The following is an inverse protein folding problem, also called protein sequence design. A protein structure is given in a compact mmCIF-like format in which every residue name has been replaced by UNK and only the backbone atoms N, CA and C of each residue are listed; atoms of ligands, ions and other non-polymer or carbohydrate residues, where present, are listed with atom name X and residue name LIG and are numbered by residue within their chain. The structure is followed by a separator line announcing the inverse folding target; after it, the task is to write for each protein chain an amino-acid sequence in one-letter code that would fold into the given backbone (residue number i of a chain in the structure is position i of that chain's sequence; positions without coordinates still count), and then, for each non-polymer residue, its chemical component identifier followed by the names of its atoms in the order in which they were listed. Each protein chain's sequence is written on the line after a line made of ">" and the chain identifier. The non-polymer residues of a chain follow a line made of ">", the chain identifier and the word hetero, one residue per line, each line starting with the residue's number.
data_IF_305255739575
#
_entry.id   IF_305255739575
#
_cell.length_a   1.000
_cell.length_b   1.000
_cell.length_c   1.000
_cell.angle_alpha   90.00
_cell.angle_beta   90.00
_cell.angle_gamma   90.00
#
_symmetry.space_group_name_H-M   'P 1'
#
loop_
_entity.id
_entity.type
_entity.pdbx_description
1 polymer ?
#
# COMPACT_ATOMS: atom_id res chain seq x y z
N UNK A 1 78.16 -1.03 19.43
CA UNK A 1 77.38 -0.28 19.49
C UNK A 1 76.82 1.03 18.96
N UNK A 2 75.67 0.40 18.26
CA UNK A 2 75.27 1.92 17.12
C UNK A 2 74.09 1.47 17.24
N UNK A 3 73.06 2.33 18.26
CA UNK A 3 71.24 2.21 18.18
C UNK A 3 70.96 2.84 16.69
N UNK A 4 70.27 1.81 16.24
CA UNK A 4 69.63 2.41 14.98
C UNK A 4 67.48 2.59 15.05
N UNK A 5 67.60 4.00 15.51
CA UNK A 5 66.35 4.26 15.82
C UNK A 5 65.43 4.17 13.85
N UNK A 6 64.72 3.29 14.17
CA UNK A 6 63.35 3.57 13.23
C UNK A 6 62.46 4.09 13.03
N UNK A 7 62.60 5.04 12.63
CA UNK A 7 60.77 6.57 12.15
C UNK A 7 59.76 5.40 11.38
N UNK A 8 58.99 5.51 11.94
CA UNK A 8 57.60 5.31 11.54
C UNK A 8 57.05 6.28 11.00
N UNK A 9 57.24 6.42 9.74
CA UNK A 9 56.14 7.06 9.02
C UNK A 9 54.66 6.75 9.31
N UNK A 10 53.75 7.25 9.69
CA UNK A 10 52.50 6.59 9.29
C UNK A 10 51.57 8.01 8.77
N UNK A 11 51.67 7.15 7.31
CA UNK A 11 50.89 8.03 6.71
C UNK A 11 49.44 8.10 6.42
N UNK A 12 48.64 9.51 7.63
CA UNK A 12 47.48 9.20 7.41
C UNK A 12 46.77 9.81 5.91
N UNK A 13 45.93 8.72 5.35
CA UNK A 13 45.20 8.62 4.08
C UNK A 13 43.63 9.19 4.80
N UNK A 14 43.97 10.22 5.01
CA UNK A 14 42.14 11.36 4.69
C UNK A 14 41.41 11.05 3.52
N UNK A 15 40.81 9.85 3.22
CA UNK A 15 40.36 9.23 2.07
C UNK A 15 38.89 10.30 1.98
N UNK A 16 38.58 11.49 1.21
CA UNK A 16 37.83 12.40 1.46
C UNK A 16 36.27 11.52 0.16
N UNK A 17 35.63 10.90 0.92
CA UNK A 17 34.32 10.52 0.60
C UNK A 17 33.69 11.58 -0.47
N UNK A 18 34.00 11.90 -1.65
CA UNK A 18 33.21 12.85 -2.66
C UNK A 18 31.74 12.05 -2.39
N UNK A 19 30.82 12.27 -1.78
CA UNK A 19 29.49 12.18 -1.82
C UNK A 19 29.25 12.69 -3.75
N UNK A 20 28.64 11.79 -4.36
CA UNK A 20 28.37 12.38 -5.66
C UNK A 20 27.18 12.25 -5.42
N UNK A 21 26.37 13.82 -5.26
CA UNK A 21 25.58 14.71 -5.54
C UNK A 21 24.95 13.65 -6.32
N UNK A 22 23.75 12.96 -6.53
CA UNK A 22 22.93 12.74 -7.79
C UNK A 22 22.48 14.13 -8.55
N UNK A 23 22.46 14.14 -10.10
CA UNK A 23 22.44 15.52 -10.79
C UNK A 23 21.19 16.27 -10.28
N UNK A 24 20.81 17.34 -9.80
CA UNK A 24 19.59 17.88 -9.53
C UNK A 24 18.53 17.32 -10.69
N UNK A 25 17.43 16.89 -10.16
CA UNK A 25 16.89 16.69 -11.72
C UNK A 25 15.92 18.12 -12.14
N UNK A 26 16.51 18.36 -13.62
CA UNK A 26 15.89 19.73 -13.69
C UNK A 26 14.70 20.23 -13.44
N UNK A 27 14.22 20.87 -12.98
CA UNK A 27 12.91 21.37 -12.30
C UNK A 27 12.59 21.78 -13.90
N UNK A 28 11.78 20.53 -14.51
CA UNK A 28 10.65 21.24 -16.17
C UNK A 28 9.97 22.42 -16.01
N UNK A 29 9.12 22.21 -14.40
CA UNK A 29 8.26 23.80 -14.52
C UNK A 29 9.05 24.83 -14.79
N UNK A 30 10.52 25.27 -14.43
CA UNK A 30 11.15 26.27 -14.85
C UNK A 30 10.99 26.61 -15.93
N UNK A 31 11.11 25.51 -17.03
CA UNK A 31 11.07 25.28 -18.50
C UNK A 31 10.06 25.78 -19.31
N UNK A 32 8.63 24.92 -18.54
CA UNK A 32 7.65 24.65 -19.74
C UNK A 32 6.01 24.99 -18.83
N UNK A 33 6.25 25.43 -17.40
CA UNK A 33 5.00 25.48 -16.85
C UNK A 33 5.19 27.18 -16.79
N UNK A 34 6.11 27.85 -17.27
CA UNK A 34 6.03 29.27 -16.76
C UNK A 34 5.03 30.17 -17.36
N UNK A 35 3.87 29.62 -18.37
CA UNK A 35 2.95 30.16 -19.02
C UNK A 35 1.35 29.72 -17.99
N UNK A 36 1.83 28.80 -17.97
CA UNK A 36 0.41 27.97 -16.79
C UNK A 36 -0.27 29.06 -15.86
N UNK A 37 -1.77 28.94 -15.35
CA UNK A 37 -2.59 29.60 -14.60
C UNK A 37 -1.58 29.35 -13.14
N UNK A 38 -1.98 30.30 -12.28
CA UNK A 38 -0.93 30.24 -10.98
C UNK A 38 -1.47 29.85 -9.80
N UNK A 39 -1.29 29.30 -8.87
CA UNK A 39 -2.30 28.94 -7.53
C UNK A 39 -2.51 30.14 -6.97
N UNK A 40 -4.03 29.99 -6.28
CA UNK A 40 -4.35 31.06 -5.66
C UNK A 40 -5.26 32.00 -6.99
N UNK A 41 -5.32 31.76 -7.74
CA UNK A 41 -6.40 32.33 -9.36
C UNK A 41 -7.15 31.68 -9.71
N UNK A 42 -8.27 31.96 -10.13
CA UNK A 42 -9.99 31.62 -10.24
C UNK A 42 -9.71 30.36 -11.49
N UNK A 43 -9.96 29.24 -11.42
CA UNK A 43 -9.91 28.76 -12.74
C UNK A 43 -10.72 29.09 -13.94
N UNK A 44 -10.02 29.08 -15.34
CA UNK A 44 -11.15 29.69 -16.32
C UNK A 44 -11.96 28.46 -16.17
N UNK A 45 -13.46 29.16 -16.46
CA UNK A 45 -14.57 27.69 -16.70
C UNK A 45 -14.63 27.42 -18.07
N UNK A 46 -14.90 26.12 -18.21
CA UNK A 46 -15.29 25.90 -19.97
C UNK A 46 -16.43 24.76 -20.20
N UNK A 47 -16.96 24.88 -20.63
CA UNK A 47 -18.37 23.62 -21.75
C UNK A 47 -17.68 23.46 -23.06
N UNK A 48 -17.62 21.60 -22.40
CA UNK A 48 -16.89 21.39 -23.79
C UNK A 48 -17.23 19.93 -24.20
N UNK A 49 -17.32 19.62 -25.26
CA UNK A 49 -17.71 18.25 -25.25
C UNK A 49 -16.61 16.72 -24.84
N UNK A 50 -17.58 15.60 -24.20
CA UNK A 50 -17.19 14.32 -24.41
C UNK A 50 -16.88 13.61 -25.95
N UNK A 51 -16.30 12.26 -25.73
CA UNK A 51 -15.84 11.57 -27.21
C UNK A 51 -17.14 11.03 -27.76
N UNK A 52 -18.52 11.31 -26.54
CA UNK A 52 -20.22 11.16 -27.27
C UNK A 52 -20.84 11.98 -27.09
N UNK A 53 -20.63 13.14 -27.28
CA UNK A 53 -21.15 14.10 -27.25
C UNK A 53 -22.03 15.08 -26.13
N UNK A 54 -21.64 14.64 -25.02
CA UNK A 54 -22.13 14.55 -23.79
C UNK A 54 -21.42 16.18 -22.90
N UNK A 55 -22.01 17.24 -23.01
CA UNK A 55 -21.30 18.62 -22.35
C UNK A 55 -21.44 18.29 -20.96
N UNK A 56 -19.44 18.55 -20.79
CA UNK A 56 -19.04 18.88 -19.44
C UNK A 56 -19.16 20.36 -18.90
N UNK A 57 -19.08 20.84 -18.07
CA UNK A 57 -18.73 22.69 -17.58
C UNK A 57 -18.13 22.13 -16.34
N UNK A 58 -17.13 22.96 -16.01
CA UNK A 58 -15.79 22.66 -15.08
C UNK A 58 -16.67 23.18 -14.07
N UNK A 59 -16.80 24.32 -13.99
CA UNK A 59 -17.77 24.94 -12.86
C UNK A 59 -19.25 24.07 -11.86
N UNK A 60 -19.71 23.64 -12.80
CA UNK A 60 -20.63 22.42 -12.58
C UNK A 60 -20.16 21.16 -11.66
N UNK A 61 -18.90 20.97 -12.45
CA UNK A 61 -18.38 19.43 -12.07
C UNK A 61 -17.82 19.60 -11.00
N UNK A 62 -16.91 20.95 -10.72
CA UNK A 62 -15.95 20.98 -9.93
C UNK A 62 -16.68 21.36 -8.31
N UNK A 63 -17.59 21.45 -8.29
CA UNK A 63 -18.71 21.84 -7.39
C UNK A 63 -18.41 21.04 -6.27
N UNK A 64 -17.95 21.96 -4.88
CA UNK A 64 -17.07 20.82 -3.94
C UNK A 64 -16.40 19.97 -3.70
N UNK A 65 -15.66 19.52 -5.07
CA UNK A 65 -14.87 18.55 -5.31
C UNK A 65 -12.99 19.19 -5.51
N UNK A 66 -12.24 18.28 -5.37
CA UNK A 66 -10.99 18.60 -5.95
C UNK A 66 -11.08 17.78 -7.17
N UNK A 67 -10.71 19.03 -8.49
CA UNK A 67 -10.52 18.46 -9.51
C UNK A 67 -9.05 19.07 -9.82
N UNK A 68 -8.40 17.03 -10.95
CA UNK A 68 -7.51 17.62 -11.40
C UNK A 68 -7.74 17.52 -13.32
N UNK A 69 -7.06 18.76 -13.61
CA UNK A 69 -7.29 18.74 -15.28
C UNK A 69 -6.07 18.44 -15.90
N UNK A 70 -6.17 17.08 -16.59
CA UNK A 70 -4.58 16.65 -16.93
C UNK A 70 -4.62 16.84 -18.52
N UNK A 71 -4.17 17.96 -19.45
CA UNK A 71 -3.88 18.88 -20.65
C UNK A 71 -2.92 17.26 -20.86
N UNK A 72 -3.67 16.45 -22.47
CA UNK A 72 -2.93 15.38 -22.72
C UNK A 72 -2.80 15.25 -24.48
N UNK A 73 -2.67 14.34 -25.25
CA UNK A 73 -3.05 13.95 -26.42
C UNK A 73 -2.32 12.63 -27.01
N UNK A 74 -3.50 12.10 -27.79
CA UNK A 74 -2.91 10.61 -28.02
C UNK A 74 -1.35 10.61 -28.53
N UNK A 75 -1.62 11.36 -29.94
CA UNK A 75 -0.16 11.40 -30.18
C UNK A 75 1.16 12.00 -29.35
N UNK A 76 1.02 12.64 -28.84
CA UNK A 76 2.00 13.07 -27.23
C UNK A 76 2.99 11.80 -26.74
N UNK A 77 4.11 12.21 -26.93
CA UNK A 77 5.29 10.62 -26.58
C UNK A 77 5.48 10.62 -25.05
N UNK A 78 5.46 11.98 -24.35
CA UNK A 78 5.56 12.07 -23.09
C UNK A 78 4.32 12.05 -21.68
N UNK A 79 3.12 12.51 -22.79
CA UNK A 79 1.75 11.95 -22.15
C UNK A 79 1.76 10.41 -22.02
N UNK A 80 1.95 9.51 -23.35
CA UNK A 80 1.38 8.31 -23.46
C UNK A 80 2.07 7.74 -22.60
N UNK A 81 4.02 8.09 -22.27
CA UNK A 81 4.53 7.45 -21.09
C UNK A 81 3.68 7.61 -19.74
N UNK A 82 3.21 8.89 -19.10
CA UNK A 82 2.34 9.04 -18.21
C UNK A 82 1.05 8.79 -17.74
N UNK A 83 0.97 8.24 -18.52
CA UNK A 83 -0.77 7.81 -19.13
C UNK A 83 -0.86 6.66 -17.70
N UNK A 84 -0.44 6.01 -17.70
CA UNK A 84 -0.28 5.10 -16.50
C UNK A 84 -0.11 5.62 -15.53
N UNK A 85 0.31 6.92 -15.19
CA UNK A 85 0.82 7.13 -13.58
C UNK A 85 -0.93 7.94 -13.05
N UNK A 86 -1.10 8.85 -14.54
CA UNK A 86 -2.57 9.22 -14.28
C UNK A 86 -3.46 8.77 -14.01
N UNK A 87 -3.56 7.19 -14.72
CA UNK A 87 -4.65 6.45 -14.53
C UNK A 87 -4.35 5.87 -13.20
N UNK A 88 -3.15 6.00 -12.09
CA UNK A 88 -3.13 4.56 -11.64
C UNK A 88 -3.77 6.54 -10.23
N UNK A 89 -3.06 7.55 -10.23
CA UNK A 89 -3.77 8.51 -9.67
C UNK A 89 -5.00 8.56 -9.46
N UNK A 90 -5.77 8.58 -10.63
CA UNK A 90 -7.24 8.72 -10.54
C UNK A 90 -7.74 7.79 -9.76
N UNK A 91 -8.17 6.61 -10.19
CA UNK A 91 -7.96 5.41 -9.23
C UNK A 91 -7.60 5.52 -7.54
N UNK A 92 -6.39 6.31 -7.39
CA UNK A 92 -6.28 6.21 -5.85
C UNK A 92 -7.13 7.11 -5.09
N UNK A 93 -7.32 8.29 -5.82
CA UNK A 93 -7.89 9.50 -5.16
C UNK A 93 -9.65 9.63 -5.38
N UNK A 94 -10.07 9.14 -6.08
CA UNK A 94 -11.63 9.49 -6.92
C UNK A 94 -12.20 8.98 -5.32
N UNK A 95 -12.03 7.87 -4.40
CA UNK A 95 -12.70 7.64 -3.28
C UNK A 95 -12.44 8.92 -2.55
N UNK A 96 -11.40 10.22 -2.34
CA UNK A 96 -11.69 11.09 -1.19
C UNK A 96 -12.06 12.09 -2.14
N UNK A 97 -12.97 11.97 -3.18
CA UNK A 97 -13.60 13.15 -3.74
C UNK A 97 -12.54 13.76 -4.57
N UNK A 98 -11.30 13.38 -5.10
CA UNK A 98 -10.86 13.91 -6.15
C UNK A 98 -11.34 13.60 -7.22
N UNK A 99 -11.50 14.30 -8.38
CA UNK A 99 -11.95 14.18 -9.69
C UNK A 99 -11.00 13.97 -10.99
N UNK A 100 -10.96 13.98 -11.96
CA UNK A 100 -10.40 13.94 -13.11
C UNK A 100 -10.66 14.39 -14.22
N UNK A 101 -10.52 15.48 -15.14
CA UNK A 101 -10.93 15.51 -16.88
C UNK A 101 -9.49 15.76 -17.31
N UNK A 102 -9.56 14.55 -18.41
CA UNK A 102 -8.42 14.69 -19.69
C UNK A 102 -9.02 15.55 -20.72
N UNK A 103 -8.23 17.17 -20.64
CA UNK A 103 -8.00 17.51 -21.49
C UNK A 103 -7.47 17.58 -22.65
N UNK A 104 -8.09 16.62 -24.00
CA UNK A 104 -7.32 16.53 -25.18
C UNK A 104 -6.94 17.64 -26.29
N UNK A 105 -5.92 17.53 -26.77
CA UNK A 105 -5.30 18.44 -27.88
C UNK A 105 -5.58 17.97 -29.00
N UNK A 106 -6.43 16.42 -29.34
CA UNK A 106 -6.54 15.68 -30.29
C UNK A 106 -7.61 16.24 -31.14
N UNK A 107 -7.24 16.39 -32.91
CA UNK A 107 -8.09 16.92 -33.49
C UNK A 107 -8.53 15.43 -34.54
N UNK A 108 -8.40 14.39 -34.38
CA UNK A 108 -9.01 13.02 -34.53
C UNK A 108 -9.75 12.57 -33.47
N UNK A 109 -10.91 12.58 -33.02
CA UNK A 109 -11.70 11.75 -32.16
C UNK A 109 -11.25 9.98 -32.40
N UNK A 110 -11.16 9.75 -33.43
CA UNK A 110 -11.25 7.95 -33.25
C UNK A 110 -9.39 7.85 -32.71
N UNK A 111 -8.71 8.76 -33.36
CA UNK A 111 -7.67 8.56 -32.77
C UNK A 111 -7.55 8.49 -31.08
N UNK A 112 -8.48 9.99 -30.65
CA UNK A 112 -9.20 9.84 -29.03
C UNK A 112 -9.56 8.95 -28.47
N UNK A 113 -10.15 8.11 -29.06
CA UNK A 113 -11.22 7.43 -28.37
C UNK A 113 -10.41 6.22 -27.93
N UNK A 114 -9.45 5.45 -29.18
CA UNK A 114 -8.34 4.59 -29.39
C UNK A 114 -7.25 4.60 -28.45
N UNK A 115 -6.79 5.86 -27.99
CA UNK A 115 -5.91 6.14 -26.71
C UNK A 115 -6.58 6.32 -25.50
N UNK A 116 -7.71 6.54 -25.34
CA UNK A 116 -8.75 6.25 -24.23
C UNK A 116 -8.60 4.47 -23.69
N UNK A 117 -9.06 4.19 -24.90
CA UNK A 117 -8.95 2.49 -24.74
C UNK A 117 -7.68 1.76 -24.18
N UNK A 118 -6.88 2.23 -25.05
CA UNK A 118 -5.65 1.43 -24.87
C UNK A 118 -4.67 1.67 -23.94
N UNK A 119 -4.40 3.08 -22.74
CA UNK A 119 -4.59 3.24 -21.43
C UNK A 119 -5.20 3.18 -20.47
N UNK A 120 -6.30 2.78 -21.04
CA UNK A 120 -7.60 1.97 -19.78
C UNK A 120 -7.91 3.65 -18.83
N UNK A 121 -8.01 5.14 -19.49
CA UNK A 121 -8.45 6.17 -18.91
C UNK A 121 -9.96 5.92 -18.57
N UNK A 122 -10.20 5.74 -17.24
CA UNK A 122 -11.79 5.98 -17.47
C UNK A 122 -12.50 7.40 -16.67
N UNK A 123 -11.43 8.20 -16.27
CA UNK A 123 -11.88 9.46 -15.99
C UNK A 123 -12.42 10.47 -17.10
N UNK A 124 -13.69 11.50 -16.94
CA UNK A 124 -14.32 11.85 -18.15
C UNK A 124 -12.73 12.56 -19.15
N UNK A 125 -13.63 12.65 -20.30
CA UNK A 125 -12.61 13.45 -21.42
C UNK A 125 -13.09 14.53 -22.18
N UNK A 126 -12.82 15.27 -22.35
CA UNK A 126 -13.18 16.64 -22.95
C UNK A 126 -12.11 17.13 -24.40
N UNK A 127 -13.03 17.58 -25.43
CA UNK A 127 -11.96 18.05 -26.62
C UNK A 127 -12.25 19.20 -27.54
N UNK A 128 -11.63 19.82 -27.87
CA UNK A 128 -12.36 21.29 -29.02
C UNK A 128 -11.79 20.55 -30.15
N UNK A 129 -11.39 19.51 -30.31
CA UNK A 129 -11.04 18.70 -31.63
C UNK A 129 -10.37 19.73 -32.48
N UNK A 130 -9.59 20.81 -32.04
CA UNK A 130 -8.59 21.87 -32.38
C UNK A 130 -7.06 21.23 -32.78
N UNK A 131 -6.38 21.85 -33.16
CA UNK A 131 -4.94 22.10 -33.07
C UNK A 131 -4.70 22.88 -31.62
N UNK A 132 -3.65 22.30 -31.14
CA UNK A 132 -3.32 21.90 -29.79
C UNK A 132 -3.04 24.14 -29.49
N UNK A 133 -2.44 24.32 -30.48
CA UNK A 133 -1.97 26.21 -30.08
C UNK A 133 -3.18 26.69 -31.04
N UNK A 134 -4.31 26.10 -31.22
CA UNK A 134 -5.88 27.03 -31.93
C UNK A 134 -6.79 26.61 -30.63
N UNK A 135 -6.89 25.91 -29.32
CA UNK A 135 -7.63 25.60 -28.31
C UNK A 135 -7.79 26.94 -27.71
N UNK A 136 -8.91 26.92 -27.56
CA UNK A 136 -9.43 28.10 -26.66
C UNK A 136 -8.71 27.77 -25.23
N UNK A 137 -8.89 26.74 -24.59
CA UNK A 137 -9.14 26.29 -23.62
C UNK A 137 -7.38 26.25 -22.69
N UNK A 138 -6.40 25.93 -23.88
CA UNK A 138 -5.27 25.91 -23.86
C UNK A 138 -4.55 27.32 -23.85
N UNK A 139 -5.24 28.19 -24.48
CA UNK A 139 -5.34 29.86 -24.28
C UNK A 139 -5.38 30.34 -23.05
N UNK A 140 -6.12 29.90 -22.55
CA UNK A 140 -7.02 30.33 -20.99
C UNK A 140 -6.44 30.21 -19.85
N UNK A 141 -5.70 28.24 -19.67
CA UNK A 141 -4.56 27.93 -19.34
C UNK A 141 -3.52 27.92 -19.48
N UNK A 142 -3.33 29.09 -20.23
CA UNK A 142 -1.26 28.99 -20.27
C UNK A 142 -0.73 27.34 -20.70
N UNK A 143 -1.24 27.03 -21.27
CA UNK A 143 -0.88 25.29 -21.49
C UNK A 143 0.29 25.54 -22.65
N UNK A 144 1.32 25.97 -23.17
CA UNK A 144 1.92 26.01 -23.73
C UNK A 144 3.09 24.28 -24.29
N UNK A 145 2.89 23.82 -23.11
CA UNK A 145 3.47 21.96 -23.58
C UNK A 145 2.59 21.01 -22.70
N UNK A 146 2.85 19.69 -22.91
CA UNK A 146 1.96 18.85 -23.06
C UNK A 146 2.49 17.48 -22.78
N UNK A 147 2.87 16.98 -21.62
CA UNK A 147 1.90 16.76 -20.51
C UNK A 147 1.41 17.97 -19.47
N UNK A 148 0.72 18.51 -19.03
CA UNK A 148 0.53 19.23 -18.39
C UNK A 148 -0.97 19.53 -17.14
N UNK A 149 -1.01 19.76 -16.25
CA UNK A 149 -1.55 19.33 -15.27
C UNK A 149 -1.96 20.90 -14.14
N UNK A 150 -3.32 20.83 -13.96
CA UNK A 150 -3.52 22.12 -12.71
C UNK A 150 -4.79 21.15 -11.87
N UNK A 151 -4.42 21.59 -10.73
CA UNK A 151 -4.99 21.35 -9.96
C UNK A 151 -6.70 22.40 -9.20
N UNK A 152 -7.76 21.99 -9.55
CA UNK A 152 -8.39 22.94 -9.23
C UNK A 152 -9.14 22.79 -7.68
N UNK A 153 -9.24 23.40 -6.55
CA UNK A 153 -9.67 22.88 -5.83
C UNK A 153 -11.42 23.57 -5.17
N UNK A 154 -12.30 23.09 -4.59
CA UNK A 154 -13.47 23.18 -4.34
C UNK A 154 -14.12 24.21 -4.29
N UNK A 155 -13.18 25.36 -4.15
CA UNK A 155 -13.34 26.76 -3.74
C UNK A 155 -13.22 27.19 -5.16
N UNK A 156 -12.84 26.18 -6.48
CA UNK A 156 -12.79 26.78 -7.87
C UNK A 156 -11.72 27.49 -8.22
N UNK A 157 -10.99 27.82 -6.95
CA UNK A 157 -9.23 28.48 -7.53
C UNK A 157 -8.12 27.05 -7.56
N UNK A 158 -7.26 27.72 -8.52
CA UNK A 158 -6.28 26.57 -9.06
C UNK A 158 -5.48 26.80 -7.83
N UNK A 159 -4.93 25.29 -6.90
CA UNK A 159 -4.25 24.76 -6.28
C UNK A 159 -2.59 24.41 -6.73
N UNK A 160 -2.22 23.86 -7.63
CA UNK A 160 -1.39 23.50 -8.26
C UNK A 160 -1.32 23.85 -9.51
N UNK A 161 -0.30 23.83 -10.40
CA UNK A 161 0.15 23.75 -11.80
C UNK A 161 1.58 23.35 -12.03
N UNK A 162 1.83 22.08 -12.93
CA UNK A 162 2.92 21.63 -13.22
C UNK A 162 2.86 20.70 -14.77
N UNK A 163 4.08 20.42 -14.97
CA UNK A 163 4.26 19.68 -15.80
C UNK A 163 4.74 18.53 -15.67
N UNK A 164 4.67 18.31 -14.40
CA UNK A 164 5.42 17.00 -13.41
C UNK A 164 4.24 16.10 -12.66
N UNK A 165 3.99 15.17 -13.15
CA UNK A 165 3.31 14.37 -12.72
C UNK A 165 3.36 13.79 -10.95
N UNK A 166 4.42 13.44 -10.83
CA UNK A 166 4.58 13.48 -9.48
C UNK A 166 4.13 14.46 -8.34
N UNK A 167 4.32 15.88 -8.90
CA UNK A 167 3.87 16.73 -8.16
C UNK A 167 2.58 17.16 -7.63
N UNK A 168 1.63 16.85 -8.58
CA UNK A 168 0.04 16.40 -8.79
C UNK A 168 0.39 15.20 -7.46
N UNK A 169 1.46 14.27 -7.59
CA UNK A 169 1.08 12.89 -6.93
C UNK A 169 0.87 13.28 -5.68
N UNK A 170 2.40 13.85 -5.44
CA UNK A 170 2.33 14.71 -3.96
C UNK A 170 1.77 15.52 -2.92
N UNK A 171 0.73 16.44 -4.19
CA UNK A 171 -0.19 17.54 -3.45
C UNK A 171 -1.50 16.50 -3.23
N UNK A 172 -1.77 15.62 -4.05
CA UNK A 172 -3.11 15.08 -3.62
C UNK A 172 -2.49 13.92 -2.58
N UNK A 173 -1.60 13.24 -2.61
CA UNK A 173 -1.50 12.95 -1.22
C UNK A 173 -1.31 13.59 0.10
N UNK A 174 -0.45 15.02 -0.20
CA UNK A 174 -0.91 15.58 1.01
C UNK A 174 -2.40 16.15 1.37
N UNK A 175 -2.74 16.19 0.48
CA UNK A 175 -4.29 16.74 0.68
C UNK A 175 -5.37 15.94 1.30
N UNK A 176 -4.73 14.49 0.86
CA UNK A 176 -5.67 12.95 1.31
C UNK A 176 -5.27 12.83 2.53
N UNK A 177 -3.61 12.77 2.62
CA UNK A 177 -3.40 12.72 4.03
C UNK A 177 -3.80 13.71 5.02
N UNK A 178 -3.98 14.73 4.75
CA UNK A 178 -4.80 15.78 5.33
C UNK A 178 -6.20 15.15 6.05
N UNK A 179 -6.61 14.88 5.00
CA UNK A 179 -8.19 14.13 5.10
C UNK A 179 -7.90 12.75 6.20
N UNK A 180 -7.05 12.05 5.37
CA UNK A 180 -6.64 11.07 6.50
C UNK A 180 -5.95 11.68 7.59
N UNK A 181 -6.72 12.17 8.73
CA UNK A 181 -5.95 12.24 10.24
C UNK A 181 -6.04 11.23 10.74
N UNK A 182 -4.84 10.27 9.98
CA UNK A 182 -4.56 9.07 10.84
C UNK A 182 -4.37 9.54 12.42
N UNK A 183 -5.59 9.92 13.20
CA UNK A 183 -5.62 9.99 14.51
C UNK A 183 -6.07 8.24 14.53
N UNK A 184 -5.61 7.36 15.76
CA UNK A 184 -5.67 6.34 16.47
C UNK A 184 -7.64 5.99 16.75
N UNK A 185 -8.16 6.36 15.52
CA UNK A 185 -9.91 5.82 15.63
C UNK A 185 -10.49 4.38 15.96
N UNK A 186 -10.25 4.82 17.57
CA UNK A 186 -10.47 3.55 18.28
C UNK A 186 -9.97 3.24 19.69
N UNK A 187 -10.13 2.28 20.38
CA UNK A 187 -10.03 1.87 21.90
C UNK A 187 -8.24 1.21 21.87
N UNK A 188 -7.52 2.35 22.59
CA UNK A 188 -6.25 0.74 22.84
C UNK A 188 -6.31 0.21 23.69
N UNK A 189 -6.31 -0.71 23.68
CA UNK A 189 -6.13 -2.20 24.23
C UNK A 189 -4.88 -3.14 24.64
N UNK A 190 -4.48 -3.53 25.90
CA UNK A 190 -3.45 -4.27 26.52
C UNK A 190 -3.58 -5.69 26.28
N UNK A 191 -3.33 -7.07 25.63
CA UNK A 191 -2.91 -7.96 25.72
C UNK A 191 -1.64 -8.54 26.06
N UNK A 192 -2.40 -9.94 26.76
CA UNK A 192 -1.08 -10.77 27.21
C UNK A 192 0.20 -11.25 25.98
N UNK A 193 0.80 -11.00 25.42
CA UNK A 193 1.83 -11.89 24.63
C UNK A 193 2.39 -13.18 24.96
N UNK A 194 3.15 -13.45 23.98
CA UNK A 194 4.15 -14.63 24.17
C UNK A 194 5.30 -13.95 25.10
N UNK A 195 5.82 -13.09 24.75
CA UNK A 195 7.09 -12.50 25.78
C UNK A 195 6.60 -10.74 26.30
N UNK A 196 5.81 -10.49 26.64
CA UNK A 196 5.02 -9.15 26.89
C UNK A 196 3.99 -8.57 26.67
N UNK A 197 3.43 -7.74 27.15
CA UNK A 197 2.50 -7.17 26.55
C UNK A 197 2.16 -6.58 25.50
N UNK A 198 1.10 -6.99 24.31
CA UNK A 198 0.83 -6.41 23.50
C UNK A 198 0.03 -5.12 23.14
N UNK A 199 0.43 -3.80 22.54
CA UNK A 199 -0.31 -2.90 22.14
C UNK A 199 -1.15 -3.16 21.38
N UNK A 200 -2.96 -3.02 21.39
CA UNK A 200 -3.72 -3.34 20.53
C UNK A 200 -4.61 -2.29 20.01
N UNK A 201 -5.10 -1.78 18.87
CA UNK A 201 -6.03 -0.76 18.88
C UNK A 201 -7.62 -1.92 18.04
N UNK A 202 -8.32 -1.05 18.73
CA UNK A 202 -9.49 -2.20 18.59
C UNK A 202 -10.71 -1.00 17.87
N UNK A 203 -10.83 -1.35 16.25
CA UNK A 203 -11.51 -0.13 15.74
C UNK A 203 -12.99 -0.66 15.04
N UNK A 204 -14.08 -0.19 15.49
CA UNK A 204 -15.20 -0.89 15.51
C UNK A 204 -16.51 -0.16 15.02
N UNK A 205 -17.78 -0.55 14.29
CA UNK A 205 -18.35 0.31 13.79
C UNK A 205 -19.49 0.98 15.33
N UNK A 206 -20.19 1.14 15.49
CA UNK A 206 -20.95 1.77 16.45
C UNK A 206 -22.53 0.52 16.47
N UNK A 207 -22.65 0.16 17.85
CA UNK A 207 -23.47 -1.09 17.45
C UNK A 207 -24.57 -0.97 18.76
N UNK A 208 -26.13 -1.44 18.26
CA UNK A 208 -26.68 -1.26 19.64
C UNK A 208 -26.84 -1.96 20.62
N UNK A 209 -27.18 -2.07 21.82
CA UNK A 209 -27.16 -3.32 22.26
C UNK A 209 -27.38 -4.82 22.04
N UNK A 210 -26.94 -5.43 22.49
CA UNK A 210 -26.52 -7.07 22.09
C UNK A 210 -26.38 -6.88 20.66
N UNK A 211 -26.17 -6.27 19.99
CA UNK A 211 -25.83 -6.65 18.22
C UNK A 211 -24.26 -6.75 17.93
N UNK A 212 -24.25 -8.25 17.14
CA UNK A 212 -22.88 -8.28 17.12
C UNK A 212 -22.39 -7.97 15.60
N UNK A 213 -21.01 -7.84 15.53
CA UNK A 213 -19.84 -7.58 13.94
C UNK A 213 -19.44 -8.88 13.56
N UNK A 214 -18.80 -8.89 12.51
CA UNK A 214 -17.43 -9.78 12.43
C UNK A 214 -16.29 -8.98 12.26
N UNK A 215 -15.22 -9.41 13.04
CA UNK A 215 -14.19 -8.82 13.78
C UNK A 215 -12.40 -9.22 12.81
N UNK A 216 -11.78 -8.45 12.20
CA UNK A 216 -10.47 -8.74 11.11
C UNK A 216 -9.49 -8.54 11.81
N UNK A 217 -8.55 -9.51 12.36
CA UNK A 217 -7.68 -9.40 12.74
C UNK A 217 -6.17 -9.25 12.06
N UNK A 218 -5.47 -8.24 12.20
CA UNK A 218 -4.20 -7.60 10.93
C UNK A 218 -2.75 -7.89 12.19
N UNK A 219 -1.94 -8.65 11.09
CA UNK A 219 -0.92 -9.08 11.26
C UNK A 219 0.39 -8.50 10.31
N UNK A 220 1.37 -7.45 10.86
CA UNK A 220 2.32 -6.56 10.40
C UNK A 220 3.41 -7.66 9.83
N UNK A 221 4.23 -7.04 9.32
CA UNK A 221 5.71 -7.36 8.57
C UNK A 221 6.61 -7.17 9.29
N UNK A 222 7.94 -7.64 8.73
CA UNK A 222 8.69 -7.60 9.17
C UNK A 222 9.03 -6.21 9.98
N UNK A 223 9.75 -5.58 11.47
CA UNK A 223 10.07 -4.78 11.62
C UNK A 223 8.99 -3.16 11.45
N UNK A 224 7.66 -4.22 11.14
CA UNK A 224 6.61 -3.23 10.94
C UNK A 224 5.59 -2.46 12.09
N UNK A 225 4.78 -1.98 12.08
CA UNK A 225 3.81 -1.70 13.35
C UNK A 225 2.49 -1.92 12.83
N UNK A 226 1.46 -1.71 13.26
CA UNK A 226 0.15 -2.00 13.99
C UNK A 226 -0.42 -0.55 12.93
N UNK A 227 0.52 0.01 12.62
CA UNK A 227 -0.11 1.87 12.16
C UNK A 227 0.15 1.82 10.36
N UNK A 228 -0.57 1.97 9.83
CA UNK A 228 0.23 2.36 8.49
C UNK A 228 -0.88 2.07 7.67
N UNK A 229 -1.05 2.95 6.69
CA UNK A 229 -1.86 3.06 5.04
C UNK A 229 -2.33 1.30 4.90
N UNK A 230 -1.56 1.13 4.32
CA UNK A 230 -1.96 -0.23 4.41
C UNK A 230 -3.21 -1.36 4.90
N UNK A 231 -3.36 -1.04 6.42
CA UNK A 231 -3.79 -1.86 7.09
C UNK A 231 -5.39 -0.78 7.41
N UNK A 232 -4.69 0.61 7.61
CA UNK A 232 -5.80 1.73 8.03
C UNK A 232 -6.66 1.98 7.35
N UNK A 233 -6.84 1.63 6.09
CA UNK A 233 -7.64 2.18 5.18
C UNK A 233 -8.80 0.83 4.72
N UNK A 234 -7.77 -0.70 4.76
CA UNK A 234 -8.50 -2.17 4.82
C UNK A 234 -9.55 -1.59 6.21
N UNK A 235 -9.23 -1.50 7.58
CA UNK A 235 -9.78 -1.29 8.78
C UNK A 235 -10.95 0.19 8.64
N UNK A 236 -10.84 1.09 8.19
CA UNK A 236 -11.61 2.63 7.80
C UNK A 236 -12.60 1.41 6.90
N UNK A 237 -12.74 1.19 5.91
CA UNK A 237 -13.39 0.68 4.77
C UNK A 237 -14.37 -0.47 5.94
N UNK A 238 -13.79 -1.48 6.36
CA UNK A 238 -14.42 -2.45 6.94
C UNK A 238 -15.49 -1.96 8.03
N UNK A 239 -15.04 -0.75 9.30
CA UNK A 239 -16.07 -0.52 9.90
C UNK A 239 -17.07 0.22 9.14
N UNK A 240 -17.01 1.12 7.95
CA UNK A 240 -17.87 1.40 7.47
C UNK A 240 -18.57 0.57 6.71
N UNK A 241 -18.58 -0.62 6.65
CA UNK A 241 -19.48 -1.81 6.06
C UNK A 241 -20.19 -2.89 7.19
N UNK A 242 -19.68 -1.96 8.78
CA UNK A 242 -20.42 -2.75 9.78
C UNK A 242 -19.58 -3.84 10.58
N UNK A 243 -17.82 -3.87 10.05
CA UNK A 243 -17.55 -5.04 10.54
C UNK A 243 -15.89 -4.44 11.14
N UNK A 244 -15.87 -5.14 12.47
CA UNK A 244 -14.90 -4.12 13.73
C UNK A 244 -13.27 -4.99 12.92
N UNK A 245 -12.76 -4.56 13.87
CA UNK A 245 -10.74 -4.56 13.29
C UNK A 245 -10.48 -4.60 14.72
N UNK A 246 -9.35 -5.55 14.92
CA UNK A 246 -8.40 -5.00 15.38
C UNK A 246 -6.76 -5.00 14.86
N UNK A 247 -5.61 -4.40 15.30
CA UNK A 247 -4.60 -3.94 14.26
C UNK A 247 -3.62 -3.83 15.83
N UNK A 248 -2.45 -4.76 15.94
CA UNK A 248 -1.46 -4.83 17.01
C UNK A 248 -0.15 -5.11 16.47
N UNK A 249 0.67 -4.35 17.34
CA UNK A 249 1.94 -4.89 17.35
C UNK A 249 2.43 -5.97 18.07
N UNK A 250 3.42 -6.68 16.91
CA UNK A 250 4.17 -7.80 17.94
C UNK A 250 4.95 -7.22 19.31
N UNK A 251 5.01 -8.79 19.89
CA UNK A 251 6.45 -8.52 20.84
C UNK A 251 7.80 -7.60 20.08
N UNK A 252 8.17 -7.12 21.04
CA UNK A 252 9.59 -6.09 20.42
C UNK A 252 9.57 -5.50 18.86
N UNK A 253 8.22 -4.88 19.14
CA UNK A 253 7.57 -4.33 17.49
C UNK A 253 7.09 -3.05 18.14
N UNK A 254 6.71 -1.81 17.47
CA UNK A 254 6.05 -0.56 17.93
C UNK A 254 5.85 -0.59 19.42
N UNK A 255 4.63 -0.16 19.53
CA UNK A 255 4.13 -0.10 21.32
C UNK A 255 4.11 -1.43 22.43
N UNK A 256 4.57 -2.07 21.96
CA UNK A 256 4.52 -3.77 22.82
C UNK A 256 5.36 -4.03 23.46
N UNK A 257 5.92 -4.38 24.17
CA UNK A 257 6.98 -5.08 25.17
C UNK A 257 7.50 -6.09 24.59
N UNK A 258 8.87 -6.05 25.04
CA UNK A 258 10.31 -7.01 24.07
C UNK A 258 11.21 -6.52 23.01
N UNK A 259 11.97 -6.98 22.82
CA UNK A 259 13.23 -6.55 21.80
C UNK A 259 13.12 -7.41 20.85
N UNK A 260 13.35 -6.17 19.77
CA UNK A 260 12.98 -7.00 18.16
C UNK A 260 13.71 -8.27 17.85
N UNK A 261 15.37 -7.73 18.94
CA UNK A 261 16.38 -9.62 18.75
C UNK A 261 15.72 -10.38 18.88
N UNK A 262 14.74 -10.21 19.76
CA UNK A 262 14.16 -11.65 20.53
C UNK A 262 12.75 -11.86 20.00
N UNK A 263 12.74 -11.54 18.32
CA UNK A 263 11.63 -12.06 17.77
C UNK A 263 11.97 -13.20 16.95
N UNK A 264 10.79 -14.30 17.31
CA UNK A 264 10.71 -14.94 15.77
C UNK A 264 9.49 -15.35 15.70
N UNK A 265 9.29 -16.28 14.16
CA UNK A 265 8.21 -16.10 13.61
C UNK A 265 7.10 -16.99 14.63
N UNK A 266 7.79 -18.21 15.21
CA UNK A 266 6.64 -18.86 16.24
C UNK A 266 6.13 -18.11 17.40
N UNK A 267 7.03 -17.29 17.97
CA UNK A 267 6.64 -16.19 18.53
C UNK A 267 5.65 -15.69 18.60
N UNK A 268 5.68 -14.83 17.12
CA UNK A 268 4.75 -13.93 16.74
C UNK A 268 3.27 -14.89 16.66
N UNK A 269 3.27 -16.05 16.21
CA UNK A 269 2.49 -16.43 16.33
C UNK A 269 1.47 -17.18 17.29
N UNK A 270 2.47 -17.33 18.57
CA UNK A 270 1.74 -17.37 19.76
C UNK A 270 1.27 -15.67 20.20
N UNK A 271 1.73 -14.45 19.92
CA UNK A 271 0.88 -13.79 19.74
C UNK A 271 -0.19 -13.28 19.13
N UNK A 272 -0.23 -13.95 17.74
CA UNK A 272 -1.47 -13.76 16.79
C UNK A 272 -2.10 -14.69 17.67
N UNK A 273 -2.30 -15.82 18.13
CA UNK A 273 -3.47 -16.72 18.78
C UNK A 273 -3.75 -15.91 20.16
N UNK A 274 -2.82 -15.43 20.98
CA UNK A 274 -3.52 -14.75 22.47
C UNK A 274 -3.81 -13.67 21.63
N UNK A 275 -4.30 -12.95 20.62
CA UNK A 275 -4.74 -11.62 20.22
C UNK A 275 -6.26 -12.85 19.64
N UNK A 276 -6.23 -13.53 19.10
CA UNK A 276 -7.27 -14.77 18.88
C UNK A 276 -8.17 -15.01 19.99
N UNK A 277 -7.46 -15.70 20.94
CA UNK A 277 -8.20 -15.35 21.92
C UNK A 277 -8.92 -14.46 23.18
N UNK A 278 -8.07 -13.18 22.81
CA UNK A 278 -8.40 -12.28 23.12
C UNK A 278 -10.01 -11.95 22.41
N UNK A 279 -10.26 -12.04 21.05
CA UNK A 279 -11.21 -11.42 20.64
C UNK A 279 -12.16 -12.30 20.36
N UNK A 280 -12.07 -13.67 20.56
CA UNK A 280 -12.95 -15.13 20.83
C UNK A 280 -13.68 -14.07 22.44
N UNK A 281 -13.03 -13.65 23.23
CA UNK A 281 -14.07 -13.73 24.60
C UNK A 281 -15.02 -12.32 24.45
N UNK A 282 -14.54 -11.15 23.36
CA UNK A 282 -15.53 -10.11 23.21
C UNK A 282 -16.59 -10.57 22.71
N UNK A 283 -17.99 -10.32 23.35
CA UNK A 283 -19.35 -10.92 23.36
C UNK A 283 -19.82 -10.23 21.93
N UNK A 284 -19.46 -9.43 21.66
CA UNK A 284 -20.01 -8.33 20.38
C UNK A 284 -19.46 -9.00 19.17
N UNK A 285 -18.79 -10.11 18.91
CA UNK A 285 -17.49 -10.78 17.51
C UNK A 285 -18.58 -11.48 17.64
N UNK A 286 -18.93 -11.94 16.40
CA UNK A 286 -20.10 -12.93 15.42
C UNK A 286 -19.12 -13.56 14.82
N UNK A 287 -17.97 -13.63 14.10
CA UNK A 287 -16.97 -14.00 13.23
C UNK A 287 -15.75 -13.51 13.28
N UNK A 288 -14.55 -14.40 12.54
CA UNK A 288 -13.17 -13.95 12.48
C UNK A 288 -12.75 -13.97 11.28
N UNK A 289 -11.74 -13.09 10.74
CA UNK A 289 -11.12 -12.73 9.68
C UNK A 289 -9.47 -12.55 10.12
N UNK A 290 -8.95 -12.88 9.35
CA UNK A 290 -7.41 -13.02 10.02
C UNK A 290 -6.34 -12.41 8.13
N UNK A 291 -5.80 -11.16 8.26
CA UNK A 291 -5.33 -10.56 7.40
C UNK A 291 -3.75 -9.80 7.69
N UNK A 292 -2.63 -10.92 7.14
CA UNK A 292 -1.34 -10.53 7.24
C UNK A 292 -0.50 -9.83 5.85
N UNK A 293 0.36 -9.04 6.03
CA UNK A 293 1.19 -8.59 5.51
C UNK A 293 2.87 -9.27 5.29
N UNK A 294 3.26 -9.75 3.79
CA UNK A 294 5.06 -9.77 4.36
C UNK A 294 5.23 -11.05 5.32
N UNK A 295 6.24 -10.59 6.40
CA UNK A 295 6.12 -11.67 7.70
C UNK A 295 4.88 -12.11 7.78
N UNK A 296 4.08 -11.13 8.22
CA UNK A 296 2.56 -11.24 9.05
C UNK A 296 1.71 -11.68 8.55
N UNK A 297 1.73 -12.37 7.17
CA UNK A 297 1.41 -12.77 5.96
C UNK A 297 1.50 -14.42 6.01
N UNK A 298 2.76 -14.81 6.87
CA UNK A 298 3.46 -16.25 7.24
C UNK A 298 2.80 -16.07 8.44
N UNK A 299 2.59 -15.76 9.14
CA UNK A 299 1.90 -15.27 11.01
C UNK A 299 0.44 -15.57 10.70
N UNK A 300 -0.07 -14.80 9.43
CA UNK A 300 -1.61 -15.43 9.87
C UNK A 300 -1.64 -16.58 9.05
N UNK A 301 -1.53 -17.16 8.21
CA UNK A 301 -1.50 -18.26 7.22
C UNK A 301 -1.21 -19.68 8.45
N UNK A 302 0.41 -19.21 9.11
CA UNK A 302 0.25 -20.64 10.28
C UNK A 302 -0.65 -20.33 11.46
N UNK A 303 -0.86 -19.51 11.75
CA UNK A 303 -1.80 -19.48 13.12
C UNK A 303 -3.41 -20.01 12.45
N UNK A 304 -3.66 -19.68 11.17
CA UNK A 304 -5.15 -20.33 10.72
C UNK A 304 -4.81 -21.91 10.17
N UNK A 305 -3.76 -22.40 9.67
CA UNK A 305 -3.50 -23.70 10.52
C UNK A 305 -3.62 -24.56 11.21
N UNK A 306 -3.03 -23.72 12.05
CA UNK A 306 -2.93 -24.69 13.86
C UNK A 306 -4.00 -24.61 13.94
N UNK A 307 -4.81 -22.94 14.58
CA UNK A 307 -5.98 -23.30 15.00
C UNK A 307 -7.27 -24.04 14.48
N UNK A 308 -7.44 -24.31 12.93
CA UNK A 308 -8.23 -25.17 12.11
C UNK A 308 -7.95 -26.25 12.66
N UNK A 309 -6.50 -26.94 12.46
CA UNK A 309 -5.96 -28.40 12.91
C UNK A 309 -6.86 -28.62 14.76
N UNK A 310 -6.34 -27.87 15.11
CA UNK A 310 -7.36 -27.37 17.02
C UNK A 310 -8.50 -27.86 16.76
N UNK A 311 -9.66 -27.45 15.89
CA UNK A 311 -10.87 -26.97 15.98
C UNK A 311 -11.42 -28.41 15.19
N UNK A 312 -10.78 -28.94 14.23
CA UNK A 312 -11.10 -30.06 13.32
C UNK A 312 -12.20 -29.46 12.26
N UNK A 313 -11.96 -27.88 12.17
CA UNK A 313 -12.84 -26.71 10.85
C UNK A 313 -11.95 -25.60 10.77
N UNK A 314 -12.28 -24.73 9.79
CA UNK A 314 -11.85 -23.18 9.38
C UNK A 314 -11.98 -22.27 10.69
N UNK A 315 -10.73 -22.34 11.38
CA UNK A 315 -10.83 -21.10 12.38
C UNK A 315 -10.98 -19.76 12.06
N UNK A 316 -11.33 -19.43 11.14
CA UNK A 316 -11.44 -18.28 10.11
C UNK A 316 -12.72 -18.13 9.41
N UNK A 317 -13.42 -17.10 9.14
CA UNK A 317 -13.90 -17.04 7.93
C UNK A 317 -13.76 -16.74 6.92
N UNK A 318 -12.29 -16.30 6.55
CA UNK A 318 -11.77 -15.89 6.12
C UNK A 318 -10.36 -15.33 5.89
N UNK A 319 -8.88 -16.13 5.26
CA UNK A 319 -7.58 -15.58 5.39
C UNK A 319 -7.51 -14.74 4.44
N UNK A 320 -6.22 -13.45 4.36
CA UNK A 320 -6.40 -12.25 3.62
C UNK A 320 -4.76 -12.16 3.54
N UNK A 321 -3.78 -12.83 2.48
CA UNK A 321 -2.39 -12.74 2.51
C UNK A 321 -1.98 -11.48 0.85
N UNK A 322 -0.90 -10.80 1.80
CA UNK A 322 -0.57 -9.52 1.38
C UNK A 322 0.30 -9.75 0.95
N UNK A 323 1.68 -10.12 0.15
CA UNK A 323 2.88 -10.36 -0.01
C UNK A 323 3.08 -11.12 1.01
N UNK A 324 2.88 -12.56 1.14
CA UNK A 324 3.48 -13.23 2.17
C UNK A 324 4.79 -13.63 2.18
N UNK A 325 5.63 -13.18 3.10
CA UNK A 325 7.01 -13.67 3.09
C UNK A 325 7.71 -14.64 2.95
N UNK A 326 7.10 -15.74 2.69
CA UNK A 326 7.37 -16.91 3.16
C UNK A 326 9.36 -17.46 2.30
N UNK A 327 9.55 -16.51 1.49
CA UNK A 327 11.06 -16.66 1.30
C UNK A 327 11.44 -16.29 2.80
N UNK A 328 11.22 -16.10 3.83
CA UNK A 328 12.71 -16.34 4.91
C UNK A 328 13.05 -17.23 5.34
N UNK A 329 12.15 -18.44 5.59
CA UNK A 329 12.78 -19.84 5.44
C UNK A 329 14.05 -20.07 4.02
N UNK A 330 13.76 -19.56 3.18
CA UNK A 330 14.85 -19.98 2.36
C UNK A 330 15.88 -18.92 2.12
N UNK A 331 15.73 -17.72 2.94
CA UNK A 331 16.54 -16.73 3.18
C UNK A 331 17.46 -17.51 4.70
N UNK A 332 16.97 -17.85 5.41
CA UNK A 332 17.76 -18.46 6.71
C UNK A 332 18.51 -19.67 6.09
N UNK A 333 18.22 -20.55 5.00
CA UNK A 333 18.70 -21.41 4.42
C UNK A 333 19.85 -21.36 3.75
N UNK A 334 19.81 -19.98 3.13
CA UNK A 334 21.29 -19.36 2.19
C UNK A 334 21.86 -18.51 3.15
N UNK A 335 21.42 -18.79 4.25
CA UNK A 335 22.35 -17.52 4.88
C UNK A 335 22.21 -15.98 4.33
N UNK A 336 21.48 -15.59 4.13
CA UNK A 336 21.07 -14.61 3.63
C UNK A 336 19.81 -13.95 3.80
N UNK A 337 19.53 -13.13 5.02
CA UNK A 337 18.19 -12.12 5.47
C UNK A 337 18.45 -10.47 5.32
N UNK A 338 17.55 -10.12 4.09
CA UNK A 338 17.47 -8.27 3.55
C UNK A 338 19.12 -8.03 3.68
N UNK A 339 19.73 -8.89 2.88
CA UNK A 339 20.94 -8.34 1.68
C UNK A 339 22.10 -8.73 2.85
N UNK A 340 22.36 -9.15 4.36
CA UNK A 340 23.34 -9.40 5.32
C UNK A 340 23.28 -11.20 5.18
N UNK A 341 24.56 -11.50 5.13
CA UNK A 341 25.46 -12.84 4.88
C UNK A 341 25.58 -13.17 6.16
N UNK A 342 25.40 -14.47 6.97
CA UNK A 342 26.11 -14.68 8.09
C UNK A 342 25.88 -16.69 7.62
N UNK A 343 26.32 -17.16 8.61
CA UNK A 343 26.79 -18.68 8.22
C UNK A 343 24.81 -19.09 9.02
N UNK A 344 24.51 -20.27 7.83
CA UNK A 344 23.30 -20.45 8.20
C UNK A 344 23.19 -21.57 9.09
N UNK A 345 24.32 -22.15 9.92
CA UNK A 345 24.29 -23.47 10.66
C UNK A 345 24.70 -22.62 12.00
N UNK A 346 25.66 -21.70 11.79
CA UNK A 346 25.78 -20.47 13.43
C UNK A 346 25.58 -19.40 13.30
N UNK A 347 24.86 -18.24 13.21
CA UNK A 347 24.10 -17.30 12.83
C UNK A 347 24.66 -16.37 13.92
N UNK A 348 25.34 -17.08 14.81
CA UNK A 348 26.07 -15.87 15.87
C UNK A 348 24.57 -15.82 17.07
N UNK A 349 24.78 -14.82 17.41
CA UNK A 349 23.63 -13.99 18.88
C UNK A 349 23.09 -13.32 17.87
N UNK A 350 23.05 -12.77 16.98
CA UNK A 350 22.40 -12.01 16.55
C UNK A 350 22.83 -11.19 14.81
N UNK A 351 22.66 -10.96 13.65
CA UNK A 351 22.90 -10.18 12.81
C UNK A 351 22.33 -8.92 12.80
N UNK A 352 23.52 -7.75 12.28
CA UNK A 352 23.59 -6.70 11.82
C UNK A 352 22.93 -5.94 11.22
N UNK A 353 21.26 -5.60 11.21
CA UNK A 353 21.01 -4.88 9.72
C UNK A 353 21.29 -3.57 9.66
N UNK A 354 20.52 -2.91 9.00
CA UNK A 354 20.65 -1.38 8.49
C UNK A 354 19.99 -0.78 9.51
N UNK A 355 20.43 0.80 9.46
CA UNK A 355 20.33 1.05 11.37
C UNK A 355 20.67 0.79 12.46
N UNK A 356 21.76 -0.03 12.47
CA UNK A 356 22.12 -0.64 13.88
C UNK A 356 20.96 -2.36 14.48
N UNK A 357 19.70 -2.39 13.86
CA UNK A 357 19.30 -3.14 14.12
C UNK A 357 19.45 -4.48 14.32
N UNK A 358 19.41 -5.18 14.80
CA UNK A 358 19.82 -6.58 15.47
C UNK A 358 18.69 -7.70 15.10
N UNK A 359 19.07 -8.29 14.05
CA UNK A 359 18.29 -9.60 14.12
C UNK A 359 18.94 -10.75 14.92
N UNK A 360 18.04 -10.92 15.86
CA UNK A 360 18.65 -12.38 16.65
C UNK A 360 18.97 -13.87 15.78
N UNK A 361 19.79 -14.50 15.87
CA UNK A 361 20.11 -15.15 15.64
C UNK A 361 18.65 -16.74 15.61
N UNK A 362 18.51 -16.27 16.84
CA UNK A 362 16.96 -17.57 17.01
C UNK A 362 15.91 -17.29 15.73
N UNK A 363 16.13 -16.10 15.00
CA UNK A 363 15.26 -15.96 14.22
C UNK A 363 15.62 -16.92 13.30
N UNK A 364 16.66 -16.55 12.65
CA UNK A 364 17.11 -17.66 11.67
C UNK A 364 17.07 -18.86 11.91
N UNK A 365 17.42 -19.23 13.17
CA UNK A 365 17.28 -20.86 13.40
C UNK A 365 16.00 -21.45 13.28
N UNK A 366 14.94 -20.33 13.99
CA UNK A 366 13.18 -21.20 13.99
C UNK A 366 13.10 -21.47 12.50
N UNK A 367 13.70 -19.70 11.72
CA UNK A 367 12.93 -19.37 10.27
C UNK A 367 13.32 -20.87 9.45
N UNK A 368 15.01 -21.29 9.77
CA UNK A 368 15.57 -22.14 9.08
C UNK A 368 14.77 -23.89 8.24
N UNK A 369 13.98 -24.23 9.55
CA UNK A 369 13.18 -25.23 9.75
C UNK A 369 11.22 -24.96 9.88
N UNK A 370 11.07 -23.67 9.47
CA UNK A 370 9.68 -23.42 9.70
C UNK A 370 8.81 -24.14 8.47
N UNK A 371 8.07 -25.12 8.79
CA UNK A 371 7.27 -25.81 8.36
C UNK A 371 5.83 -24.58 7.48
N UNK A 372 6.20 -23.76 6.81
CA UNK A 372 4.97 -22.67 6.76
C UNK A 372 4.09 -23.13 5.82
N UNK A 373 4.19 -23.79 4.46
CA UNK A 373 3.27 -24.32 3.95
C UNK A 373 2.62 -25.55 4.49
N UNK A 374 3.39 -26.85 4.90
CA UNK A 374 2.83 -27.25 5.53
C UNK A 374 1.65 -27.62 6.34
N UNK A 375 1.89 -26.48 7.66
CA UNK A 375 1.06 -25.71 8.35
C UNK A 375 -0.05 -24.88 8.02
N UNK A 376 0.33 -23.70 6.93
CA UNK A 376 -1.05 -23.20 6.30
C UNK A 376 -1.53 -24.27 5.45
N UNK A 377 -1.41 -25.47 5.06
CA UNK A 377 -2.07 -26.36 4.43
C UNK A 377 -3.14 -26.62 4.92
N UNK A 378 -3.22 -26.82 6.48
CA UNK A 378 -4.28 -27.00 7.93
C UNK A 378 -5.74 -26.45 7.68
N UNK A 379 -5.58 -25.50 7.21
CA UNK A 379 -6.73 -24.19 6.57
C UNK A 379 -7.45 -24.34 5.37
N UNK A 380 -9.04 -24.66 5.20
CA UNK A 380 -9.36 -24.90 4.34
C UNK A 380 -10.49 -24.30 3.81
N UNK A 381 -10.48 -22.93 4.59
CA UNK A 381 -11.43 -21.58 4.61
C UNK A 381 -11.37 -21.05 3.18
N UNK A 382 -11.66 -19.86 2.88
CA UNK A 382 -11.94 -18.53 2.04
C UNK A 382 -10.28 -18.35 2.09
N UNK A 383 -9.82 -18.09 1.17
CA UNK A 383 -8.33 -17.13 1.25
C UNK A 383 -8.49 -16.16 0.05
N UNK A 384 -7.63 -14.69 0.30
CA UNK A 384 -7.26 -14.32 -0.68
C UNK A 384 -5.69 -14.06 -0.79
N UNK A 385 -5.16 -13.95 -1.39
CA UNK A 385 -3.92 -13.70 -2.00
C UNK A 385 -3.18 -12.90 -3.10
N UNK A 386 -2.97 -11.48 -2.53
CA UNK A 386 -2.31 -10.26 -3.30
C UNK A 386 -1.04 -10.20 -3.12
N UNK A 387 -0.38 -10.05 -4.73
CA UNK A 387 0.82 -10.03 -4.41
C UNK A 387 1.11 -9.10 -5.78
N UNK A 388 2.12 -8.41 -5.52
CA UNK A 388 2.93 -7.44 -6.60
C UNK A 388 3.67 -8.11 -7.57
N UNK A 389 3.65 -8.63 -9.14
CA UNK A 389 4.83 -8.98 -9.75
C UNK A 389 6.26 -7.85 -9.87
N UNK A 390 6.28 -7.20 -9.59
CA UNK A 390 7.91 -6.22 -8.89
C UNK A 390 8.25 -5.90 -7.75
N UNK A 391 7.86 -6.78 -6.77
CA UNK A 391 8.18 -7.25 -5.68
C UNK A 391 9.59 -7.93 -5.90
N UNK A 392 10.53 -7.14 -5.37
CA UNK A 392 12.17 -7.61 -5.09
C UNK A 392 12.71 -7.83 -3.74
N UNK A 393 11.54 -7.86 -3.19
CA UNK A 393 11.92 -8.62 -1.66
C UNK A 393 10.95 -9.74 -1.36
N UNK A 394 10.02 -10.26 -1.56
CA UNK A 394 9.53 -11.28 -1.75
C UNK A 394 8.87 -11.37 -3.44
N UNK A 395 9.48 -12.60 -4.20
CA UNK A 395 9.00 -13.06 -5.64
C UNK A 395 7.44 -13.34 -5.39
N UNK A 396 6.45 -12.99 -6.23
CA UNK A 396 5.50 -13.38 -5.82
C UNK A 396 4.93 -14.37 -6.47
N UNK A 397 5.79 -15.71 -6.37
CA UNK A 397 5.71 -17.04 -6.77
C UNK A 397 5.70 -17.87 -5.64
N UNK A 398 6.22 -17.13 -4.38
CA UNK A 398 6.02 -17.41 -2.80
C UNK A 398 3.90 -17.44 -2.60
N UNK A 399 3.87 -16.60 -3.44
CA UNK A 399 1.83 -15.99 -3.34
C UNK A 399 1.35 -17.15 -3.99
N UNK A 400 1.98 -17.50 -4.93
CA UNK A 400 1.25 -18.36 -5.80
C UNK A 400 1.39 -19.47 -5.25
N UNK A 401 2.27 -20.13 -4.23
CA UNK A 401 2.50 -21.24 -3.57
C UNK A 401 1.26 -21.14 -2.70
N UNK A 402 1.08 -20.60 -2.40
CA UNK A 402 -0.13 -20.61 -1.18
C UNK A 402 -1.36 -20.44 -2.08
N UNK A 403 -1.59 -20.00 -2.75
CA UNK A 403 -2.73 -20.67 -3.82
C UNK A 403 -2.86 -21.73 -4.08
N UNK A 404 -1.40 -22.70 -4.91
CA UNK A 404 -1.63 -24.29 -4.72
C UNK A 404 -2.36 -24.87 -3.54
N UNK A 405 -1.50 -24.53 -2.76
CA UNK A 405 -2.55 -25.62 -1.16
C UNK A 405 -3.71 -24.99 -0.60
N UNK A 406 -4.22 -24.09 -1.22
CA UNK A 406 -5.23 -23.27 -0.81
C UNK A 406 -6.62 -23.75 -1.86
N UNK A 407 -7.38 -24.94 -1.97
CA UNK A 407 -8.24 -25.11 -2.67
C UNK A 407 -9.43 -24.02 -2.96
N UNK A 408 -9.39 -23.09 -1.75
CA UNK A 408 -10.75 -22.27 -1.76
C UNK A 408 -10.05 -21.00 -1.78
N UNK A 409 -9.13 -20.66 -2.31
CA UNK A 409 -8.46 -19.29 -2.48
C UNK A 409 -8.55 -18.62 -3.99
N UNK A 410 -8.78 -17.36 -3.75
CA UNK A 410 -8.83 -16.47 -5.20
C UNK A 410 -6.88 -15.49 -4.73
N UNK A 411 -6.42 -15.92 -6.31
CA UNK A 411 -4.84 -15.24 -6.40
C UNK A 411 -5.24 -13.91 -7.65
N UNK A 412 -4.60 -12.69 -7.00
CA UNK A 412 -4.66 -11.67 -7.30
C UNK A 412 -2.98 -11.03 -7.86
N UNK A 413 -2.45 -11.49 -8.89
CA UNK A 413 -0.86 -10.74 -9.21
C UNK A 413 -1.03 -8.90 -9.57
N UNK A 414 -0.42 -8.46 -8.81
CA UNK A 414 -0.81 -6.86 -9.64
C UNK A 414 0.40 -6.57 -10.29
N UNK A 415 0.32 -6.21 -11.44
CA UNK A 415 0.91 -6.00 -12.57
C UNK A 415 2.37 -4.52 -11.88
N UNK A 416 3.50 -4.87 -12.12
CA UNK A 416 4.59 -3.33 -11.52
C UNK A 416 4.46 -2.72 -10.33
N UNK A 417 3.78 -3.89 -9.34
CA UNK A 417 3.44 -3.52 -8.28
C UNK A 417 4.82 -4.21 -6.98
N UNK A 418 4.83 -3.69 -6.11
CA UNK A 418 6.47 -4.00 -5.07
C UNK A 418 5.72 -4.38 -4.03
N UNK A 419 6.41 -4.52 -3.08
CA UNK A 419 6.28 -5.12 -1.48
C UNK A 419 5.36 -4.79 -0.59
N UNK A 420 5.56 -3.70 -0.66
CA UNK A 420 4.99 -2.37 0.15
C UNK A 420 3.32 -1.61 -0.78
N UNK A 421 2.75 -2.21 -1.72
CA UNK A 421 2.11 -2.19 -2.83
C UNK A 421 2.31 -0.28 -2.85
N UNK A 422 2.61 0.38 -3.53
CA UNK A 422 3.17 1.74 -2.76
C UNK A 422 2.70 2.28 -3.91
N UNK A 423 2.49 1.85 -5.58
CA UNK A 423 2.29 2.45 -6.46
C UNK A 423 1.11 2.80 -6.45
N UNK A 424 0.23 2.13 -5.72
CA UNK A 424 -1.36 1.68 -5.55
C UNK A 424 -2.02 1.28 -4.62
N UNK A 425 -1.96 1.91 -3.17
CA UNK A 425 -2.15 0.97 -1.83
C UNK A 425 -3.49 0.56 -1.39
N UNK A 426 -4.52 1.90 -2.29
CA UNK A 426 -5.94 2.21 -2.27
C UNK A 426 -6.41 0.56 -3.39
N UNK A 427 -6.03 0.54 -4.49
CA UNK A 427 -6.29 -0.11 -5.21
C UNK A 427 -6.08 -1.80 -4.72
N UNK A 428 -5.08 -1.72 -3.85
CA UNK A 428 -4.82 -3.23 -2.88
C UNK A 428 -5.65 -3.24 -1.76
N UNK A 429 -5.77 -2.30 -0.85
CA UNK A 429 -6.88 -2.16 0.13
C UNK A 429 -7.89 -2.22 -0.17
N UNK A 430 -8.74 -1.59 -1.35
CA UNK A 430 -10.22 -2.05 -2.15
C UNK A 430 -10.68 -3.42 -2.36
N UNK A 431 -9.31 -4.37 -3.10
CA UNK A 431 -9.62 -5.54 -3.61
C UNK A 431 -9.77 -6.37 -2.10
N UNK A 432 -8.72 -6.01 -1.14
CA UNK A 432 -8.97 -6.89 0.14
C UNK A 432 -9.45 -6.70 0.92
N UNK A 433 -10.49 -5.41 0.77
CA UNK A 433 -11.33 -4.45 1.83
C UNK A 433 -12.89 -5.90 1.10
N UNK A 434 -13.21 -5.07 -0.45
CA UNK A 434 -14.29 -5.77 -0.75
C UNK A 434 -14.23 -7.55 -0.95
N UNK A 435 -13.22 -8.19 -0.90
CA UNK A 435 -13.21 -9.83 -0.55
C UNK A 435 -13.36 -10.35 0.66
N UNK A 436 -13.13 -9.41 2.09
CA UNK A 436 -13.17 -9.65 3.62
C UNK A 436 -14.76 -9.25 3.59
N UNK A 437 -15.72 -8.26 3.22
CA UNK A 437 -17.39 -7.56 3.42
C UNK A 437 -17.47 -8.73 2.52
N UNK A 438 -17.31 -9.43 1.41
CA UNK A 438 -18.21 -10.41 0.95
C UNK A 438 -17.95 -11.74 1.79
N UNK A 439 -17.45 -12.13 1.61
CA UNK A 439 -16.67 -12.95 2.92
C UNK A 439 -17.55 -13.22 4.05
N UNK A 440 -17.19 -11.75 4.91
CA UNK A 440 -17.70 -11.88 6.48
C UNK A 440 -19.74 -11.52 6.24
N UNK A 441 -20.25 -11.10 5.45
CA UNK A 441 -21.79 -10.95 5.08
C UNK A 441 -22.59 -11.63 4.74
N UNK A 442 -21.78 -12.76 4.18
CA UNK A 442 -22.72 -13.92 2.92
C UNK A 442 -23.15 -15.16 4.64
N UNK A 443 -22.25 -14.93 5.28
CA UNK A 443 -22.82 -15.99 6.52
C UNK A 443 -24.59 -14.91 7.35
N UNK A 444 -24.57 -13.64 7.50
CA UNK A 444 -25.53 -13.37 7.68
C UNK A 444 -27.12 -13.74 6.44
N UNK A 445 -27.07 -14.23 5.70
CA UNK A 445 -27.69 -15.21 4.22
C UNK A 445 -28.46 -16.14 4.70
N UNK A 446 -27.45 -17.15 5.40
CA UNK A 446 -27.74 -18.45 5.85
C UNK A 446 -28.43 -19.05 6.95
N UNK A 447 -28.37 -17.74 8.41
CA UNK A 447 -29.08 -17.93 9.38
C UNK A 447 -30.74 -17.09 9.51
N UNK A 448 -31.02 -17.21 8.19
CA UNK A 448 -32.58 -16.51 8.00
C UNK A 448 -33.60 -17.67 7.66
#
# INVERSE_FOLDING_TARGET
>A
MIHGMRLLFAVLMMGATVAMAQPAQQDMDAKYATGLVKAGTAAPDFKMKTPEGKTIQLSKFAKGKTVVLDFWASWCPDCRKDAPEVVRMYESYRQYGVEFIGVSMDTDVEAWKKAIGKFGIRYPQVSELKKFKETDIAKAYGVNWIPSMVVVGPDGQVKLSTVLTYKVDKYLKELTTGAYQGGQKGEVVSIDGDHGRLKALIQKPELKPGEKCPMVIFCHGFNGTMNGPLFELVADTLQAHGIASIRFDFNGHGGSEGEFKDMTVPNEIEDAKKVVEYVRDLKYVSSLAIVGHSQGGVVASMTAGLLSEELGEPAFTAVALMAPAAVLRDDAIRGNTMGKTYDPFDPGEYVELWGGLKLGGNYIRTAFSLPIYETAAKYQGPALIIHGNADRVVPYTYGERFHQIWPKSELVIQEYFDHGFSQNVYRTTDIVSEYLIKQLNSIKVSDR
#
